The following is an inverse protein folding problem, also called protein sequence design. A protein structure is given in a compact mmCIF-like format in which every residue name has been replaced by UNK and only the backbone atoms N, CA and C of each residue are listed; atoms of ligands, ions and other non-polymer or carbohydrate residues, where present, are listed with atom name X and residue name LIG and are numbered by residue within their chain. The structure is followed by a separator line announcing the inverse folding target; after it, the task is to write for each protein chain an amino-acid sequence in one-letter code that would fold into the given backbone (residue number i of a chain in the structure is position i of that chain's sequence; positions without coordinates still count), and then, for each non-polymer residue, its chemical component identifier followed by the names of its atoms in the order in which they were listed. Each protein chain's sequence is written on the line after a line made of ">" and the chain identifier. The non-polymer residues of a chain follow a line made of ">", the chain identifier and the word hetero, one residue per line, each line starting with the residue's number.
data_IF_894721971329
#
_entry.id   IF_894721971329
#
_cell.length_a   1.000
_cell.length_b   1.000
_cell.length_c   1.000
_cell.angle_alpha   90.00
_cell.angle_beta   90.00
_cell.angle_gamma   90.00
#
_symmetry.space_group_name_H-M   'P 1'
#
loop_
_entity.id
_entity.type
_entity.pdbx_description
1 polymer ?
#
# COMPACT_ATOMS: atom_id res chain seq x y z
N UNK A 1 6.55 23.07 -5.95
CA UNK A 1 7.23 22.23 -4.68
C UNK A 1 6.15 22.79 -3.74
N UNK A 2 4.97 21.91 -3.09
CA UNK A 2 4.20 22.54 -2.31
C UNK A 2 4.85 21.08 -0.65
N UNK A 3 5.50 22.01 0.20
CA UNK A 3 6.11 21.57 1.27
C UNK A 3 5.09 20.90 1.97
N UNK A 4 5.47 19.42 2.18
CA UNK A 4 4.82 18.72 3.04
C UNK A 4 4.90 19.46 4.91
N UNK A 5 4.37 19.87 5.42
CA UNK A 5 4.22 20.88 6.29
C UNK A 5 3.67 19.83 7.61
N UNK A 6 4.45 19.03 7.85
CA UNK A 6 4.01 18.35 9.39
C UNK A 6 3.97 18.72 10.42
N UNK A 7 2.23 19.85 11.03
CA UNK A 7 2.42 20.75 11.86
C UNK A 7 1.99 19.70 13.24
N UNK A 8 2.85 19.58 14.53
CA UNK A 8 2.42 19.43 15.33
C UNK A 8 1.95 20.97 16.48
N UNK A 9 0.62 20.48 17.05
CA UNK A 9 0.21 21.63 17.62
C UNK A 9 -0.19 20.98 18.95
N UNK A 10 0.51 21.80 20.23
CA UNK A 10 0.20 21.23 21.55
C UNK A 10 -1.25 22.01 22.04
N UNK A 11 -2.47 21.92 22.14
CA UNK A 11 -2.89 22.53 23.02
C UNK A 11 -3.91 22.05 24.07
N UNK A 12 -3.55 22.66 25.56
CA UNK A 12 -4.36 22.28 26.74
C UNK A 12 -3.91 20.97 26.95
N UNK A 13 -2.84 20.09 26.54
CA UNK A 13 -2.90 19.13 26.87
C UNK A 13 -3.66 17.74 26.02
N UNK A 14 -4.12 18.57 24.63
CA UNK A 14 -4.19 17.56 24.07
C UNK A 14 -2.96 17.98 22.38
N UNK A 15 -2.69 16.72 21.88
CA UNK A 15 -1.70 16.62 20.86
C UNK A 15 -2.33 16.69 19.38
N UNK A 16 -2.55 17.50 18.33
CA UNK A 16 -2.73 17.74 17.58
C UNK A 16 -2.19 17.26 16.30
N UNK A 17 -1.94 16.78 15.53
CA UNK A 17 -1.56 16.13 13.98
C UNK A 17 -2.41 16.79 12.62
N UNK A 18 -1.58 17.83 11.96
CA UNK A 18 -2.27 18.24 10.98
C UNK A 18 -1.60 17.56 9.17
N UNK A 19 -2.56 17.23 8.96
CA UNK A 19 -1.96 16.37 7.03
C UNK A 19 -3.33 16.74 6.28
N UNK A 20 -2.48 18.21 5.77
CA UNK A 20 -2.88 19.05 4.96
C UNK A 20 -4.70 19.36 5.35
N UNK A 21 -5.53 19.35 4.82
CA UNK A 21 -6.95 19.53 5.22
C UNK A 21 -7.73 18.83 6.81
N UNK A 22 -6.94 17.67 6.48
CA UNK A 22 -7.37 16.65 7.65
C UNK A 22 -6.47 16.87 9.10
N UNK A 23 -6.84 16.34 10.09
CA UNK A 23 -6.42 16.37 10.97
C UNK A 23 -6.63 15.43 12.31
N UNK A 24 -5.48 14.76 12.91
CA UNK A 24 -5.75 13.94 14.26
C UNK A 24 -4.96 14.56 15.35
N UNK A 25 -6.81 14.59 16.37
CA UNK A 25 -6.52 14.67 18.04
C UNK A 25 -6.29 13.76 18.50
N UNK A 26 -5.30 13.47 19.72
CA UNK A 26 -5.04 12.42 20.26
C UNK A 26 -5.50 13.54 21.29
N UNK A 27 -6.58 12.60 22.48
CA UNK A 27 -6.77 13.02 23.73
C UNK A 27 -6.71 11.87 24.64
N UNK A 28 -6.54 12.03 25.81
CA UNK A 28 -6.50 10.64 27.05
C UNK A 28 -7.13 8.78 27.01
N UNK A 29 -8.30 9.89 26.48
CA UNK A 29 -9.87 8.47 26.32
C UNK A 29 -9.99 8.25 24.78
N UNK A 30 -9.83 9.27 23.81
CA UNK A 30 -9.93 9.11 22.67
C UNK A 30 -9.32 9.67 21.59
N UNK A 31 -9.25 8.90 20.12
CA UNK A 31 -8.63 10.15 19.26
C UNK A 31 -9.86 10.45 18.14
N UNK A 32 -9.82 11.84 17.68
CA UNK A 32 -10.33 12.80 17.05
C UNK A 32 -9.66 11.90 15.59
N UNK A 33 -10.80 12.24 14.52
CA UNK A 33 -10.27 12.37 13.24
C UNK A 33 -11.22 13.34 12.33
N UNK A 34 -10.08 14.01 12.07
CA UNK A 34 -11.06 15.83 11.57
C UNK A 34 -10.93 15.25 9.76
N UNK A 35 -12.11 15.15 9.01
CA UNK A 35 -11.82 15.70 7.39
C UNK A 35 -13.06 16.27 7.07
N UNK A 36 -13.05 17.01 6.15
CA UNK A 36 -13.94 17.59 5.63
C UNK A 36 -15.07 16.83 5.27
N UNK A 37 -14.68 15.95 4.90
CA UNK A 37 -16.07 14.87 4.63
C UNK A 37 -16.91 14.09 6.14
N UNK A 38 -16.27 14.35 7.33
CA UNK A 38 -16.88 14.48 8.46
C UNK A 38 -16.10 13.85 9.47
N UNK A 39 -16.86 13.88 11.19
CA UNK A 39 -15.15 13.75 12.03
C UNK A 39 -15.92 11.74 12.49
N UNK A 40 -14.73 11.58 12.99
CA UNK A 40 -14.82 10.22 13.61
C UNK A 40 -13.64 10.55 15.43
N UNK A 41 -14.57 10.00 16.05
CA UNK A 41 -14.54 9.60 17.41
C UNK A 41 -14.02 8.00 17.61
N UNK A 42 -12.77 7.67 17.93
CA UNK A 42 -12.40 6.19 18.54
C UNK A 42 -12.33 6.14 19.92
N UNK A 43 -12.69 5.92 20.52
CA UNK A 43 -13.03 5.44 22.19
C UNK A 43 -11.64 4.43 22.49
N UNK A 44 -11.01 4.85 23.33
CA UNK A 44 -9.68 4.07 23.92
C UNK A 44 -8.31 4.94 24.05
N UNK A 45 -7.92 4.08 25.18
CA UNK A 45 -6.49 4.57 25.99
C UNK A 45 -5.47 3.92 24.70
N UNK A 46 -4.91 4.69 23.86
CA UNK A 46 -3.34 4.29 23.70
C UNK A 46 -2.40 4.74 24.48
N UNK A 47 -2.03 4.05 25.57
CA UNK A 47 -0.70 4.77 26.27
C UNK A 47 0.06 3.94 25.34
N UNK A 48 0.98 4.80 24.85
CA UNK A 48 2.58 4.64 24.02
C UNK A 48 3.59 6.13 24.00
N UNK A 49 4.38 4.99 24.03
CA UNK A 49 5.75 6.30 24.21
C UNK A 49 6.01 6.77 23.08
N UNK A 50 5.35 6.37 21.68
CA UNK A 50 6.17 7.03 20.58
C UNK A 50 4.49 7.32 19.51
N UNK A 51 4.09 8.80 19.85
CA UNK A 51 2.66 8.92 19.82
C UNK A 51 2.22 8.92 17.78
N UNK A 52 4.08 9.26 17.00
CA UNK A 52 3.75 9.10 15.51
C UNK A 52 3.46 8.06 14.69
N UNK A 53 3.81 6.89 15.16
CA UNK A 53 3.72 5.45 14.85
C UNK A 53 2.48 5.26 14.89
N UNK A 54 1.77 5.73 15.80
CA UNK A 54 -0.25 5.17 16.10
C UNK A 54 -1.12 5.90 15.34
N UNK A 55 -0.66 7.22 15.33
CA UNK A 55 -1.56 8.41 14.42
C UNK A 55 -1.35 7.71 12.73
N UNK A 56 -0.33 7.45 12.16
CA UNK A 56 0.32 6.97 10.84
C UNK A 56 -1.02 5.73 10.56
N UNK A 57 -0.56 4.50 11.64
CA UNK A 57 -1.44 3.54 11.62
C UNK A 57 -3.27 3.36 11.96
N UNK A 58 -3.38 4.41 12.81
CA UNK A 58 -4.71 4.68 12.88
C UNK A 58 -5.29 5.31 11.38
N UNK A 59 -5.03 6.43 11.04
CA UNK A 59 -5.18 7.21 9.70
C UNK A 59 -5.21 6.03 8.77
N UNK A 60 -3.91 5.05 8.26
CA UNK A 60 -4.02 4.09 7.60
C UNK A 60 -5.08 3.18 7.41
N UNK A 61 -5.28 3.08 8.50
CA UNK A 61 -6.79 2.14 8.66
C UNK A 61 -7.93 2.88 8.48
N UNK A 62 -7.87 3.69 8.86
CA UNK A 62 -9.11 4.87 8.18
C UNK A 62 -9.36 5.28 6.83
N UNK A 63 -8.28 5.42 5.81
CA UNK A 63 -8.50 5.36 4.14
C UNK A 63 -7.90 4.49 3.63
N UNK A 64 -7.56 3.28 4.42
CA UNK A 64 -7.23 2.43 3.45
C UNK A 64 -5.38 2.23 3.00
N UNK A 65 -4.87 1.13 3.00
CA UNK A 65 -3.86 1.04 2.68
C UNK A 65 -3.49 0.15 1.56
N UNK A 66 -3.07 0.39 0.50
CA UNK A 66 -2.89 -0.41 -0.88
C UNK A 66 -1.54 -0.82 -1.58
N UNK A 67 -1.70 -1.87 -1.61
CA UNK A 67 -0.20 -2.64 -2.47
C UNK A 67 -1.01 -2.93 -3.56
N UNK A 68 0.16 -2.81 -4.43
CA UNK A 68 -0.47 -2.63 -5.90
C UNK A 68 1.04 -3.72 -7.17
N UNK A 69 0.41 -4.73 -7.61
CA UNK A 69 1.18 -5.07 -8.59
C UNK A 69 1.18 -4.42 -9.75
N UNK A 70 2.44 -3.77 -10.34
CA UNK A 70 2.37 -3.12 -11.45
C UNK A 70 4.05 -3.70 -12.36
N UNK A 71 3.30 -3.62 -13.65
CA UNK A 71 4.83 -3.09 -14.63
C UNK A 71 5.12 -1.73 -15.01
N UNK A 72 4.95 -0.66 -14.29
CA UNK A 72 5.21 0.39 -14.55
C UNK A 72 6.29 0.93 -14.00
N UNK A 73 6.74 2.19 -13.83
CA UNK A 73 7.69 2.55 -12.99
C UNK A 73 7.69 3.37 -11.31
N UNK A 74 6.31 3.62 -11.66
CA UNK A 74 5.86 4.16 -10.06
C UNK A 74 4.15 3.73 -10.21
N UNK A 75 3.80 3.23 -9.78
CA UNK A 75 2.28 3.54 -9.19
C UNK A 75 1.68 4.44 -9.50
N UNK A 76 1.86 5.67 -8.72
CA UNK A 76 1.15 7.17 -8.58
C UNK A 76 1.36 7.84 -9.88
N UNK A 77 2.05 7.38 -11.09
CA UNK A 77 2.56 8.04 -12.17
C UNK A 77 0.88 7.50 -12.48
N UNK A 78 0.02 8.19 -13.22
CA UNK A 78 -1.22 8.20 -13.83
C UNK A 78 -1.22 8.09 -15.14
N UNK A 79 0.18 8.65 -16.10
CA UNK A 79 0.63 8.84 -17.07
C UNK A 79 1.13 7.32 -17.68
N UNK A 80 1.38 6.87 -17.09
CA UNK A 80 1.80 5.67 -17.32
C UNK A 80 0.70 4.23 -17.14
N UNK A 81 1.05 2.91 -18.27
CA UNK A 81 0.08 2.30 -17.74
C UNK A 81 0.59 0.81 -17.20
N UNK A 82 0.46 0.47 -16.34
CA UNK A 82 1.06 -0.70 -15.55
C UNK A 82 1.09 -2.04 -16.68
N UNK A 83 0.63 -1.97 -18.11
CA UNK A 83 0.45 -2.94 -19.16
C UNK A 83 0.38 -4.12 -18.49
N UNK A 84 -0.14 -4.62 -17.23
CA UNK A 84 -0.38 -6.51 -17.32
C UNK A 84 -1.81 -6.39 -17.70
N UNK A 85 -2.13 -6.95 -18.75
CA UNK A 85 -3.36 -7.50 -19.67
C UNK A 85 -4.05 -8.16 -18.71
N UNK A 86 -5.58 -8.20 -19.32
CA UNK A 86 -6.57 -8.95 -18.18
C UNK A 86 -6.92 -10.02 -18.54
N UNK A 87 -6.46 -10.36 -20.32
CA UNK A 87 -5.76 -12.20 -20.64
C UNK A 87 -4.63 -12.75 -19.80
N UNK A 88 -3.62 -11.81 -19.20
CA UNK A 88 -2.81 -12.12 -18.31
C UNK A 88 -2.67 -12.69 -16.88
N UNK A 89 -3.81 -11.47 -16.57
CA UNK A 89 -4.45 -11.91 -15.44
C UNK A 89 -5.37 -13.28 -15.04
N UNK A 90 -6.08 -13.23 -16.16
CA UNK A 90 -6.89 -14.35 -16.61
C UNK A 90 -6.57 -15.58 -16.40
N UNK A 91 -5.56 -15.82 -16.74
CA UNK A 91 -4.63 -16.94 -17.23
C UNK A 91 -4.02 -17.05 -15.79
N UNK A 92 -3.29 -16.29 -14.69
CA UNK A 92 -3.11 -16.62 -13.44
C UNK A 92 -3.76 -16.82 -12.94
N UNK A 93 -4.94 -16.93 -12.77
CA UNK A 93 -5.87 -17.32 -11.43
C UNK A 93 -6.49 -18.67 -12.09
N UNK A 94 -6.43 -18.57 -13.27
CA UNK A 94 -6.67 -20.40 -13.89
C UNK A 94 -5.78 -21.38 -13.58
N UNK A 95 -4.49 -20.71 -13.28
CA UNK A 95 -3.64 -21.71 -12.31
C UNK A 95 -3.39 -21.82 -11.54
N UNK A 96 -3.82 -20.76 -10.37
CA UNK A 96 -3.59 -20.59 -8.99
C UNK A 96 -5.27 -21.51 -8.32
N UNK A 97 -5.16 -22.56 -8.21
CA UNK A 97 -6.17 -23.11 -7.32
C UNK A 97 -6.50 -22.39 -5.90
N UNK A 98 -6.07 -21.78 -5.13
CA UNK A 98 -6.71 -20.75 -4.33
C UNK A 98 -7.12 -19.57 -4.45
N UNK A 99 -7.30 -19.05 -5.92
CA UNK A 99 -7.90 -18.18 -6.00
C UNK A 99 -9.17 -18.27 -7.04
N UNK A 100 -10.26 -17.68 -6.74
CA UNK A 100 -11.63 -17.96 -7.12
C UNK A 100 -11.92 -16.94 -7.97
N UNK A 101 -12.34 -16.62 -9.12
CA UNK A 101 -12.67 -15.51 -9.85
C UNK A 101 -14.29 -15.22 -9.86
N UNK A 102 -14.48 -14.02 -9.15
CA UNK A 102 -16.17 -13.45 -8.92
C UNK A 102 -16.56 -13.18 -10.17
N UNK A 103 -17.95 -13.59 -10.34
CA UNK A 103 -18.58 -13.31 -11.60
C UNK A 103 -18.92 -11.36 -11.18
N UNK A 104 -18.49 -11.41 -12.50
CA UNK A 104 -18.67 -9.33 -12.65
C UNK A 104 -20.28 -8.64 -12.50
N UNK A 105 -20.53 -8.10 -11.42
CA UNK A 105 -21.77 -7.61 -11.34
C UNK A 105 -21.67 -6.30 -11.13
N UNK A 106 -22.94 -5.28 -10.80
CA UNK A 106 -23.05 -4.00 -10.44
C UNK A 106 -22.03 -3.87 -9.06
N UNK A 107 -21.45 -4.35 -8.47
CA UNK A 107 -20.97 -4.20 -7.12
C UNK A 107 -19.28 -4.82 -7.27
N UNK A 108 -19.19 -5.49 -8.39
CA UNK A 108 -17.61 -6.19 -8.56
C UNK A 108 -17.17 -6.16 -9.68
N UNK A 109 -16.16 -5.70 -10.31
CA UNK A 109 -15.68 -5.45 -11.50
C UNK A 109 -14.90 -6.60 -11.94
N UNK A 110 -14.85 -6.42 -13.02
CA UNK A 110 -13.77 -7.40 -14.23
C UNK A 110 -12.54 -8.20 -13.82
N UNK A 111 -12.40 -9.22 -13.35
CA UNK A 111 -11.13 -9.34 -12.93
C UNK A 111 -11.17 -9.58 -11.52
N UNK A 112 -12.27 -9.17 -10.56
CA UNK A 112 -12.21 -9.14 -9.02
C UNK A 112 -11.90 -10.72 -8.49
N UNK A 113 -11.24 -11.15 -7.79
CA UNK A 113 -10.70 -12.47 -7.31
C UNK A 113 -10.57 -12.67 -5.37
N UNK A 114 -11.19 -13.41 -5.00
CA UNK A 114 -11.01 -14.00 -4.27
C UNK A 114 -9.82 -15.01 -3.41
N UNK A 115 -9.28 -15.11 -2.76
CA UNK A 115 -8.21 -15.76 -2.26
C UNK A 115 -8.97 -16.99 -1.00
N UNK A 116 -9.14 -18.17 -1.90
CA UNK A 116 -10.24 -18.97 -0.39
C UNK A 116 -9.34 -19.46 0.57
N UNK A 117 -8.41 -19.79 1.14
CA UNK A 117 -6.95 -19.83 1.92
C UNK A 117 -6.82 -19.03 3.11
N UNK A 118 -7.07 -17.78 2.49
CA UNK A 118 -6.76 -16.63 3.73
C UNK A 118 -8.13 -15.38 3.97
N UNK A 119 -8.25 -15.40 5.07
CA UNK A 119 -9.11 -14.20 5.79
C UNK A 119 -8.81 -13.16 6.56
N UNK A 120 -9.51 -11.79 5.88
CA UNK A 120 -9.28 -10.79 7.15
C UNK A 120 -9.47 -11.54 8.34
N UNK A 121 -8.68 -11.21 9.64
CA UNK A 121 -8.92 -11.71 11.11
C UNK A 121 -10.14 -10.69 11.80
N UNK A 122 -10.29 -9.68 10.91
CA UNK A 122 -11.54 -8.54 11.95
C UNK A 122 -12.91 -8.60 11.19
N UNK A 123 -13.06 -9.02 9.60
CA UNK A 123 -14.53 -9.06 9.10
C UNK A 123 -14.54 -10.76 9.11
N UNK A 124 -13.42 -11.76 8.58
CA UNK A 124 -13.63 -13.36 8.46
C UNK A 124 -14.02 -13.08 7.15
N UNK A 125 -14.04 -12.26 6.29
CA UNK A 125 -13.94 -12.12 4.75
C UNK A 125 -12.81 -12.86 3.98
N UNK A 126 -12.82 -13.42 2.77
CA UNK A 126 -11.33 -13.83 2.03
C UNK A 126 -11.45 -12.64 1.63
N UNK A 127 -9.76 -12.58 1.94
CA UNK A 127 -8.62 -11.89 1.15
C UNK A 127 -8.94 -11.84 -0.21
N UNK A 128 -8.65 -10.40 -0.69
CA UNK A 128 -9.44 -9.85 -2.23
C UNK A 128 -8.46 -8.93 -2.94
N UNK A 129 -8.26 -9.73 -4.21
CA UNK A 129 -7.01 -8.83 -5.47
C UNK A 129 -8.62 -8.53 -5.98
N UNK A 130 -8.20 -7.73 -6.90
CA UNK A 130 -9.01 -6.26 -7.87
C UNK A 130 -8.09 -6.10 -8.95
N UNK A 131 -8.57 -6.25 -10.54
CA UNK A 131 -7.91 -5.53 -11.52
C UNK A 131 -8.30 -4.27 -12.06
N UNK A 132 -7.57 -3.25 -12.23
CA UNK A 132 -8.16 -2.43 -12.97
C UNK A 132 -6.56 -1.47 -13.25
N UNK A 133 -6.87 -0.92 -14.47
CA UNK A 133 -6.18 -0.08 -15.08
C UNK A 133 -4.76 -0.69 -15.34
N UNK A 134 -4.53 -2.30 -15.45
CA UNK A 134 -3.40 -3.15 -15.81
C UNK A 134 -2.64 -3.16 -14.23
N UNK A 135 -3.24 -3.21 -13.56
CA UNK A 135 -2.91 -3.26 -11.32
C UNK A 135 -3.88 -4.45 -11.07
N UNK A 136 -2.91 -5.11 -10.44
CA UNK A 136 -3.80 -6.19 -9.52
C UNK A 136 -3.69 -5.43 -8.00
N UNK A 137 -4.54 -4.82 -7.37
CA UNK A 137 -4.63 -4.26 -6.20
C UNK A 137 -4.92 -5.33 -5.11
N UNK A 138 -4.86 -4.73 -3.90
CA UNK A 138 -5.54 -5.26 -2.46
C UNK A 138 -5.39 -4.15 -1.22
N UNK A 139 -6.34 -3.94 -0.23
CA UNK A 139 -6.45 -3.38 0.72
C UNK A 139 -5.75 -3.77 2.05
N UNK A 140 -5.18 -2.98 2.91
CA UNK A 140 -4.31 -3.54 4.24
C UNK A 140 -4.40 -4.87 3.83
N UNK A 141 -3.02 -5.44 3.33
CA UNK A 141 -2.35 -6.56 3.17
C UNK A 141 -1.56 -7.12 4.87
N UNK A 142 -2.37 -8.04 5.25
CA UNK A 142 -1.21 -8.59 5.78
C UNK A 142 0.59 -9.56 5.54
N UNK A 143 1.19 -10.05 6.34
CA UNK A 143 2.45 -10.52 5.48
C UNK A 143 2.12 -11.33 4.93
N UNK A 144 1.25 -12.47 5.19
CA UNK A 144 1.01 -13.55 4.42
C UNK A 144 -0.19 -13.31 2.99
N UNK A 145 -0.52 -12.19 2.90
CA UNK A 145 -1.09 -11.29 1.70
C UNK A 145 0.16 -10.52 0.46
N UNK A 146 1.10 -10.08 1.75
CA UNK A 146 2.64 -9.41 1.26
C UNK A 146 2.86 -10.16 0.43
N UNK A 147 3.32 -11.61 1.10
CA UNK A 147 4.36 -12.84 0.13
C UNK A 147 3.28 -13.43 -0.97
N UNK A 148 2.37 -13.69 -1.29
CA UNK A 148 1.27 -14.10 -2.51
C UNK A 148 1.61 -13.19 -3.13
N UNK A 149 1.41 -11.92 -3.05
CA UNK A 149 1.39 -10.64 -4.11
C UNK A 149 2.86 -10.42 -4.61
N UNK A 150 3.99 -11.11 -3.86
CA UNK A 150 5.20 -11.29 -4.38
C UNK A 150 5.46 -12.17 -5.13
N UNK A 151 4.88 -13.75 -4.54
CA UNK A 151 4.99 -14.45 -5.80
C UNK A 151 4.01 -14.17 -6.69
N UNK A 152 2.62 -13.35 -6.87
CA UNK A 152 2.48 -13.11 -8.18
C UNK A 152 2.90 -12.65 -9.11
N UNK A 153 3.42 -11.52 -8.68
CA UNK A 153 4.23 -10.10 -9.53
C UNK A 153 5.52 -11.10 -9.77
N UNK A 154 6.18 -11.70 -9.43
CA UNK A 154 7.35 -12.54 -9.88
C UNK A 154 6.72 -13.39 -11.60
N UNK A 155 5.48 -14.34 -11.13
CA UNK A 155 4.90 -14.79 -12.35
C UNK A 155 4.75 -14.00 -13.12
N UNK A 156 3.95 -13.07 -13.25
CA UNK A 156 3.17 -11.79 -13.90
C UNK A 156 4.55 -10.47 -14.41
N UNK A 157 5.75 -11.22 -14.03
CA UNK A 157 6.81 -9.82 -14.27
C UNK A 157 6.81 -8.58 -14.17
N UNK A 158 5.83 -8.41 -12.60
CA UNK A 158 5.69 -6.95 -12.05
C UNK A 158 6.42 -6.96 -10.83
N UNK A 159 6.33 -5.42 -10.08
CA UNK A 159 6.98 -5.43 -8.78
C UNK A 159 5.93 -5.29 -8.43
N UNK A 160 6.04 -5.49 -6.43
CA UNK A 160 4.63 -4.63 -5.64
C UNK A 160 5.34 -3.60 -5.28
N UNK A 161 4.20 -2.60 -5.13
CA UNK A 161 4.72 -1.24 -4.86
C UNK A 161 3.36 -0.58 -3.57
N UNK A 162 3.79 -0.44 -2.72
CA UNK A 162 3.00 0.70 -1.78
C UNK A 162 2.32 2.10 -2.17
N UNK A 163 1.13 2.12 -1.84
CA UNK A 163 0.41 3.47 -1.89
C UNK A 163 1.65 4.76 -1.75
N UNK A 164 2.93 4.14 -0.54
CA UNK A 164 3.85 5.59 -0.34
C UNK A 164 5.01 5.10 -0.72
N UNK A 165 5.00 4.40 -2.17
CA UNK A 165 6.30 4.38 -2.43
C UNK A 165 7.63 3.30 -2.61
N UNK A 166 7.15 2.14 -1.12
CA UNK A 166 7.25 1.30 -1.01
C UNK A 166 7.31 0.33 -2.06
N UNK A 167 8.76 -0.63 -2.26
CA UNK A 167 8.74 -1.58 -2.89
C UNK A 167 9.06 -3.07 -2.02
N UNK A 168 8.05 -3.65 -2.50
CA UNK A 168 7.90 -5.43 -1.97
C UNK A 168 8.85 -6.55 -2.82
N UNK A 169 9.92 -6.58 -2.58
CA UNK A 169 10.02 -8.05 -3.64
C UNK A 169 10.74 -9.14 -2.41
N UNK A 170 11.58 -10.02 -3.63
CA UNK A 170 12.21 -10.88 -2.34
C UNK A 170 13.25 -10.93 -1.48
N UNK A 171 13.62 -9.77 -1.35
CA UNK A 171 14.32 -9.12 -0.09
C UNK A 171 13.50 -8.80 0.92
N UNK A 172 12.48 -8.68 0.80
CA UNK A 172 11.23 -8.20 2.00
C UNK A 172 11.15 -9.92 2.48
N UNK A 173 11.25 -10.80 1.60
CA UNK A 173 10.96 -12.20 2.21
C UNK A 173 12.00 -12.59 3.12
N UNK A 174 13.46 -12.08 3.13
CA UNK A 174 14.12 -12.39 3.95
C UNK A 174 14.14 -11.46 4.85
N UNK A 175 13.77 -10.38 4.78
CA UNK A 175 14.10 -9.16 5.80
C UNK A 175 12.79 -8.49 6.68
N UNK A 176 11.72 -8.76 6.02
CA UNK A 176 10.49 -7.75 6.56
C UNK A 176 10.58 -6.65 6.66
N UNK A 177 11.48 -6.32 5.46
CA UNK A 177 11.60 -4.56 5.26
C UNK A 177 11.75 -4.15 3.74
N UNK A 178 10.20 -3.40 3.43
CA UNK A 178 10.59 -2.88 2.00
C UNK A 178 11.50 -1.77 1.95
N UNK A 179 11.56 -1.54 0.72
CA UNK A 179 12.22 -0.64 0.18
C UNK A 179 12.24 0.51 -0.51
N UNK A 180 12.56 1.72 -0.48
CA UNK A 180 11.84 2.87 -0.76
C UNK A 180 12.41 3.45 -2.83
N UNK A 181 11.37 3.31 -3.31
CA UNK A 181 11.60 3.60 -5.00
C UNK A 181 12.69 4.56 -4.68
N UNK A 182 12.87 5.83 -3.87
CA UNK A 182 13.93 6.92 -4.45
C UNK A 182 15.49 6.14 -4.07
N UNK A 183 15.90 5.27 -3.10
CA UNK A 183 16.87 4.44 -2.62
C UNK A 183 17.32 3.29 -3.51
N UNK A 184 16.48 2.55 -4.31
CA UNK A 184 16.34 2.17 -5.71
C UNK A 184 17.05 2.90 -7.27
N UNK A 185 16.29 4.09 -7.33
CA UNK A 185 16.90 5.18 -8.12
C UNK A 185 17.83 5.57 -7.88
N UNK A 186 18.77 5.80 -7.02
CA UNK A 186 19.53 6.22 -6.19
C UNK A 186 21.04 5.00 -6.68
N UNK A 187 20.61 4.05 -6.24
CA UNK A 187 22.10 2.87 -6.63
C UNK A 187 21.61 2.54 -8.20
N UNK A 188 20.65 2.66 -8.95
CA UNK A 188 20.97 2.37 -10.15
C UNK A 188 21.70 3.33 -10.75
N UNK A 189 21.70 5.04 -10.47
CA UNK A 189 22.42 5.46 -10.97
C UNK A 189 23.64 5.47 -10.49
N UNK A 190 24.01 5.19 -9.93
CA UNK A 190 25.35 4.62 -9.31
C UNK A 190 25.70 3.86 -9.73
N UNK A 191 25.23 2.78 -10.35
CA UNK A 191 25.70 1.75 -10.87
C UNK A 191 26.06 2.09 -12.42
N UNK A 192 25.04 2.80 -13.22
CA UNK A 192 25.79 3.48 -14.22
C UNK A 192 26.17 4.29 -14.62
N UNK A 193 27.53 4.97 -13.72
CA UNK A 193 28.19 5.61 -14.10
C UNK A 193 29.78 5.13 -14.14
N UNK A 194 29.86 5.05 -15.48
CA UNK A 194 31.29 4.60 -15.88
C UNK A 194 32.07 5.26 -15.31
N UNK A 195 33.06 5.03 -14.69
CA UNK A 195 34.02 5.86 -14.00
C UNK A 195 35.59 6.85 -15.33
N UNK A 196 35.04 7.81 -14.37
CA UNK A 196 35.77 8.86 -15.24
C UNK A 196 37.04 8.62 -15.99
N UNK A 197 38.09 7.50 -15.58
CA UNK A 197 39.42 6.71 -16.20
C UNK A 197 38.71 5.86 -16.75
N UNK A 198 37.43 5.77 -17.68
CA UNK A 198 37.77 4.75 -19.19
C UNK A 198 36.84 5.33 -20.34
N UNK A 199 37.57 7.02 -20.06
CA UNK A 199 36.61 7.90 -21.29
C UNK A 199 38.31 8.01 -22.24
N UNK A 200 39.55 7.03 -21.81
CA UNK A 200 40.59 7.74 -22.88
C UNK A 200 41.20 6.86 -23.22
#
# INVERSE_FOLDING_TARGET
>A
MVEWEKGMVQLGGKVQYFFGKDSVQLSHNFVILRSPKGHFIIPGILKCPFGDLLVTNLYRSYMGYYLNIIRKKNYADWEEDSNISMEEWLAYIELDEELELQPEDDNLAAGFCRWLTEVYEDTNDHVWFDYGMGCIGTKNPNEVTIHKMIRMANVLQGKVQGDDGEIYDDRYLETGKAIWLEQEEEKAAVGSKKPWWKIW
#
